data_IF_917941402916
#
_entry.id   IF_917941402916
#
_cell.length_a   1.000
_cell.length_b   1.000
_cell.length_c   1.000
_cell.angle_alpha   90.00
_cell.angle_beta   90.00
_cell.angle_gamma   90.00
#
_symmetry.space_group_name_H-M   'P 1'
#
loop_
_entity.id
_entity.type
_entity.pdbx_description
1 polymer ?
#
# COMPACT_ATOMS: atom_id res chain seq x y z
N UNK A 1 26.50 7.42 -12.20
CA UNK A 1 26.37 6.50 -11.21
C UNK A 1 26.85 6.97 -10.08
N UNK A 2 25.79 6.10 -9.46
CA UNK A 2 25.10 6.13 -8.15
C UNK A 2 26.19 5.04 -7.00
N UNK A 3 27.06 5.19 -6.23
CA UNK A 3 27.90 4.59 -5.46
C UNK A 3 27.56 4.44 -3.87
N UNK A 4 27.56 3.44 -3.13
CA UNK A 4 27.88 2.71 -1.90
C UNK A 4 28.54 2.11 -1.40
N UNK A 5 29.47 2.45 -1.10
CA UNK A 5 31.05 2.18 -0.21
C UNK A 5 30.93 2.15 0.93
N UNK A 6 30.69 1.01 1.54
CA UNK A 6 30.92 0.32 2.95
C UNK A 6 30.17 1.87 4.02
N UNK A 7 29.13 1.76 3.25
CA UNK A 7 27.91 2.95 4.09
C UNK A 7 27.21 2.49 5.29
N UNK A 8 27.32 2.96 6.34
CA UNK A 8 26.45 2.50 7.51
C UNK A 8 25.92 4.11 8.26
N UNK A 9 24.49 3.65 8.31
CA UNK A 9 23.92 4.96 8.77
C UNK A 9 22.98 4.45 10.04
N UNK A 10 22.86 5.13 11.16
CA UNK A 10 22.50 4.74 12.00
C UNK A 10 21.70 6.46 12.77
N UNK A 11 19.97 6.15 13.14
CA UNK A 11 19.54 7.11 13.79
C UNK A 11 19.99 7.48 15.31
N UNK A 12 19.53 8.92 15.47
CA UNK A 12 20.21 9.15 16.88
C UNK A 12 18.97 9.01 17.63
N UNK A 13 19.39 7.76 18.77
CA UNK A 13 18.63 7.28 19.71
C UNK A 13 17.76 6.49 19.12
N UNK A 14 18.14 5.49 18.45
CA UNK A 14 17.68 4.11 17.54
C UNK A 14 18.44 3.19 17.31
N UNK A 15 18.31 1.98 17.55
CA UNK A 15 18.98 0.72 17.15
C UNK A 15 18.84 0.34 15.10
N UNK A 16 17.83 1.17 14.77
CA UNK A 16 17.52 0.95 13.69
C UNK A 16 18.49 2.06 12.51
N UNK A 17 18.45 1.30 11.54
CA UNK A 17 19.67 2.36 10.31
C UNK A 17 19.81 1.02 9.54
N UNK A 18 21.09 1.47 8.60
CA UNK A 18 21.31 0.31 7.62
C UNK A 18 23.13 -0.08 7.90
N UNK A 19 23.80 -0.77 7.70
CA UNK A 19 25.21 -1.52 7.82
C UNK A 19 25.49 -1.72 6.73
N UNK A 20 27.20 -1.65 6.54
CA UNK A 20 28.24 -1.93 5.46
C UNK A 20 27.31 -1.84 4.36
N UNK A 21 26.59 -1.49 3.39
CA UNK A 21 26.26 -0.90 2.65
C UNK A 21 27.02 -0.67 1.43
N UNK A 22 27.15 -1.65 0.25
CA UNK A 22 28.43 -1.89 -1.09
C UNK A 22 27.31 -2.05 -2.45
N UNK A 23 27.04 -1.27 -2.98
CA UNK A 23 26.87 -1.12 -4.72
C UNK A 23 26.88 -0.34 -5.24
N UNK A 24 26.86 -0.83 -6.49
CA UNK A 24 26.86 0.61 -7.81
C UNK A 24 25.53 0.34 -8.37
N UNK A 25 25.03 1.78 -8.59
CA UNK A 25 23.67 1.70 -9.74
C UNK A 25 24.27 2.42 -10.83
N UNK A 26 24.04 1.24 -11.85
CA UNK A 26 24.71 2.31 -13.31
C UNK A 26 23.41 3.27 -13.63
N UNK A 27 23.59 4.27 -14.37
CA UNK A 27 22.83 5.22 -15.40
C UNK A 27 21.64 4.10 -16.23
N UNK A 28 20.90 5.35 -16.04
CA UNK A 28 19.36 4.49 -17.14
C UNK A 28 19.22 3.05 -16.57
N UNK A 29 19.44 2.82 -15.53
CA UNK A 29 19.14 1.97 -14.98
C UNK A 29 18.13 1.84 -13.83
N UNK A 30 16.99 0.74 -14.02
CA UNK A 30 15.97 0.42 -12.80
C UNK A 30 16.28 -0.60 -11.58
N UNK A 31 16.53 -0.24 -10.40
CA UNK A 31 16.93 -1.39 -9.19
C UNK A 31 15.81 -1.19 -8.51
N UNK A 32 15.59 -1.81 -7.62
CA UNK A 32 14.55 -1.94 -7.06
C UNK A 32 14.55 -2.71 -5.62
N UNK A 33 14.97 -1.61 -4.76
CA UNK A 33 15.18 -2.10 -3.12
C UNK A 33 13.65 -2.83 -2.81
N UNK A 34 14.05 -4.21 -2.18
CA UNK A 34 12.38 -5.14 -1.80
C UNK A 34 13.61 -5.57 -0.23
N UNK A 35 12.57 -6.49 0.47
CA UNK A 35 12.54 -6.76 2.07
C UNK A 35 11.48 -6.21 2.70
N UNK A 36 11.46 -7.15 3.88
CA UNK A 36 10.90 -6.51 5.14
C UNK A 36 10.28 -5.39 5.18
N UNK A 37 9.15 -4.80 5.53
CA UNK A 37 9.02 -3.39 6.33
C UNK A 37 10.32 -3.19 7.58
N UNK A 38 10.49 -2.31 8.36
CA UNK A 38 11.83 -1.54 8.93
C UNK A 38 12.74 -2.00 8.75
N UNK A 39 13.40 -2.59 7.55
CA UNK A 39 14.95 -3.05 7.30
C UNK A 39 15.67 -2.06 6.48
N UNK A 40 15.33 -0.96 6.69
CA UNK A 40 16.42 0.05 6.02
C UNK A 40 15.82 0.79 4.38
N UNK A 41 15.14 -0.05 3.61
CA UNK A 41 14.89 0.81 2.42
C UNK A 41 14.37 1.84 1.88
N UNK A 42 13.44 2.66 2.83
CA UNK A 42 13.43 4.08 3.39
C UNK A 42 14.27 4.74 4.15
N UNK A 43 15.63 4.32 4.48
CA UNK A 43 17.05 4.85 4.90
C UNK A 43 18.03 4.94 3.84
N UNK A 44 17.73 3.81 2.91
CA UNK A 44 18.57 4.01 1.44
C UNK A 44 17.94 5.40 0.79
N UNK A 45 17.03 4.96 0.49
CA UNK A 45 16.05 6.16 0.03
C UNK A 45 16.54 7.33 0.15
N UNK A 46 16.19 7.65 1.42
CA UNK A 46 17.07 8.90 2.48
C UNK A 46 18.12 9.70 1.94
N UNK A 47 18.92 8.61 2.02
CA UNK A 47 20.32 8.42 2.19
C UNK A 47 20.54 9.10 0.85
N UNK A 48 19.75 8.83 -0.52
CA UNK A 48 19.91 8.83 -2.13
C UNK A 48 19.73 10.33 -2.21
N UNK A 49 18.15 10.56 -1.45
CA UNK A 49 18.20 12.31 -1.51
C UNK A 49 18.68 13.17 -0.78
N UNK A 50 19.73 12.82 0.04
CA UNK A 50 20.66 13.60 0.74
C UNK A 50 19.65 14.73 2.01
N UNK A 51 18.59 13.85 2.63
CA UNK A 51 18.13 14.03 3.58
C UNK A 51 18.89 13.94 4.75
N UNK A 52 20.12 13.09 4.99
CA UNK A 52 20.93 12.27 5.97
C UNK A 52 22.27 12.76 5.63
N UNK A 53 22.93 13.29 6.88
CA UNK A 53 21.89 13.50 8.41
C UNK A 53 21.29 14.64 8.90
N UNK A 54 20.86 15.41 7.74
CA UNK A 54 21.12 17.03 8.04
C UNK A 54 19.59 17.12 8.29
N UNK A 55 18.91 16.38 7.81
CA UNK A 55 17.18 16.41 8.22
C UNK A 55 16.69 15.32 9.22
N UNK A 56 17.58 14.18 9.16
CA UNK A 56 17.38 12.77 9.99
C UNK A 56 18.71 12.51 10.73
N UNK A 57 18.72 12.81 11.96
CA UNK A 57 19.92 13.20 12.76
C UNK A 57 20.71 11.79 13.21
N UNK A 58 21.96 11.58 12.49
CA UNK A 58 22.36 10.29 12.84
C UNK A 58 23.56 10.54 12.63
N UNK A 59 24.35 9.38 12.69
CA UNK A 59 25.86 8.84 12.17
C UNK A 59 25.81 8.46 11.00
N UNK A 60 26.73 8.67 10.08
CA UNK A 60 26.88 8.27 8.77
C UNK A 60 28.65 7.85 8.77
N UNK A 61 28.85 6.86 8.26
CA UNK A 61 30.34 5.98 8.10
C UNK A 61 30.04 5.65 6.46
N UNK A 62 31.62 5.43 5.95
CA UNK A 62 31.65 5.28 4.88
C UNK A 62 30.90 6.41 3.26
N UNK A 63 31.32 6.14 2.21
CA UNK A 63 31.18 7.24 1.54
C UNK A 63 30.14 6.33 0.41
N UNK A 64 29.48 7.86 -0.25
CA UNK A 64 28.63 8.15 -1.06
C UNK A 64 28.16 8.70 -2.12
N UNK A 65 28.08 8.47 -3.30
CA UNK A 65 27.91 9.50 -3.92
C UNK A 65 26.93 9.31 -4.90
N UNK A 66 25.90 9.98 -5.69
CA UNK A 66 24.84 10.50 -6.88
C UNK A 66 25.76 11.20 -7.87
N UNK A 67 26.14 10.13 -8.96
CA UNK A 67 26.65 11.21 -10.29
C UNK A 67 28.21 11.97 -10.16
N UNK A 68 28.37 11.28 -8.82
CA UNK A 68 30.10 11.63 -8.57
C UNK A 68 30.10 12.83 -7.33
N UNK A 69 28.91 13.40 -6.81
CA UNK A 69 28.66 14.27 -6.06
C UNK A 69 28.21 13.30 -4.38
N UNK A 70 28.36 13.60 -3.42
CA UNK A 70 27.76 13.00 -1.91
C UNK A 70 26.42 14.24 -1.82
N UNK A 71 25.46 13.32 -1.68
CA UNK A 71 23.99 13.85 -1.95
C UNK A 71 23.42 14.90 -0.78
N UNK A 72 23.92 14.66 0.50
CA UNK A 72 24.22 15.69 1.23
C UNK A 72 24.42 16.88 1.44
N UNK A 73 25.54 17.26 0.02
CA UNK A 73 26.02 18.36 0.34
C UNK A 73 24.92 19.26 -1.31
N UNK A 74 24.25 18.49 -1.80
CA UNK A 74 23.49 19.51 -2.92
C UNK A 74 22.90 20.73 -2.68
N UNK A 75 23.10 21.10 -3.32
CA UNK A 75 21.89 23.02 -2.71
C UNK A 75 20.56 22.46 -3.42
N UNK A 76 19.07 23.55 -2.75
CA UNK A 76 18.30 22.76 -2.94
C UNK A 76 17.87 22.75 -4.49
N UNK A 77 18.90 23.20 -4.97
CA UNK A 77 18.55 23.88 -6.84
C UNK A 77 19.53 23.12 -7.52
N UNK A 78 20.18 22.23 -7.22
CA UNK A 78 21.01 21.08 -7.86
C UNK A 78 20.33 19.74 -7.13
N UNK A 79 19.92 19.49 -5.75
CA UNK A 79 19.06 18.53 -5.90
C UNK A 79 17.46 18.27 -6.84
N UNK A 80 17.06 19.51 -6.91
CA UNK A 80 15.48 19.82 -7.83
C UNK A 80 15.94 19.39 -9.02
N UNK A 81 17.19 19.79 -9.69
CA UNK A 81 17.21 19.39 -10.83
C UNK A 81 17.78 17.72 -11.41
N UNK A 82 18.87 17.11 -9.62
CA UNK A 82 19.30 15.71 -10.64
C UNK A 82 18.32 14.93 -9.89
N UNK A 83 17.13 15.18 -8.91
CA UNK A 83 16.60 13.99 -8.38
C UNK A 83 15.26 14.47 -8.06
N UNK A 84 14.35 13.61 -8.58
CA UNK A 84 13.21 13.49 -8.25
C UNK A 84 12.60 12.65 -7.34
N UNK A 85 11.45 12.89 -6.90
CA UNK A 85 11.10 12.07 -5.98
C UNK A 85 9.63 12.15 -5.80
N UNK A 86 9.15 10.80 -5.14
CA UNK A 86 7.66 10.32 -5.58
C UNK A 86 7.63 9.58 -4.13
N UNK A 87 6.61 10.14 -3.17
CA UNK A 87 6.93 9.41 -1.65
C UNK A 87 5.71 8.52 -1.80
N UNK A 88 5.10 7.49 -0.73
CA UNK A 88 4.27 6.27 -0.29
C UNK A 88 2.78 7.20 -0.49
N UNK A 89 2.63 8.26 -0.05
CA UNK A 89 1.47 8.99 0.02
C UNK A 89 1.22 10.04 -0.89
N UNK A 90 1.20 10.27 -2.07
CA UNK A 90 0.96 11.72 -2.70
C UNK A 90 0.54 13.14 -2.12
N UNK A 91 -0.53 12.53 -1.13
CA UNK A 91 -0.80 13.76 -0.66
C UNK A 91 -0.02 14.58 0.27
N UNK A 92 1.07 13.63 1.12
CA UNK A 92 1.80 14.52 2.01
C UNK A 92 2.74 14.94 0.75
N UNK A 93 2.74 14.89 -0.33
CA UNK A 93 3.98 15.41 -1.53
C UNK A 93 3.61 16.61 -1.86
N UNK A 94 1.88 17.37 -2.01
CA UNK A 94 1.62 18.13 -2.58
C UNK A 94 1.26 19.32 -1.62
N UNK A 95 1.79 20.79 -2.35
CA UNK A 95 2.12 22.11 -1.61
C UNK A 95 0.99 22.84 -2.19
N UNK A 96 0.48 22.76 -3.59
CA UNK A 96 -0.46 23.73 -4.17
C UNK A 96 -1.93 23.12 -4.02
N UNK A 97 -2.76 23.29 -4.26
CA UNK A 97 -4.30 22.88 -4.24
C UNK A 97 -4.49 22.49 -5.99
N UNK A 98 -4.06 22.96 -7.09
CA UNK A 98 -3.88 23.27 -7.79
C UNK A 98 -3.12 22.31 -8.53
N UNK A 99 -3.83 21.41 -9.50
CA UNK A 99 -2.79 20.39 -10.27
C UNK A 99 -1.42 20.75 -11.26
N UNK A 100 -1.71 22.17 -11.89
CA UNK A 100 -1.02 23.05 -12.58
C UNK A 100 0.35 23.57 -12.10
N UNK A 101 0.06 24.57 -10.92
CA UNK A 101 0.48 24.91 -10.07
C UNK A 101 1.68 24.12 -9.44
N UNK A 102 1.38 22.94 -8.98
CA UNK A 102 2.14 21.58 -8.24
C UNK A 102 2.79 20.96 -9.30
N UNK A 103 2.61 20.95 -10.95
CA UNK A 103 3.37 20.26 -11.34
C UNK A 103 4.57 21.17 -11.92
N UNK A 104 4.50 22.55 -11.91
CA UNK A 104 5.18 23.76 -12.05
C UNK A 104 5.88 24.03 -11.06
N UNK A 105 5.64 24.20 -9.48
CA UNK A 105 5.56 24.15 -8.33
C UNK A 105 7.93 24.68 -7.87
N UNK A 106 8.04 23.27 -8.69
CA UNK A 106 9.63 23.70 -8.49
C UNK A 106 10.56 24.42 -9.60
N UNK A 107 9.84 24.14 -10.76
CA UNK A 107 10.48 25.19 -11.92
C UNK A 107 10.24 26.45 -11.56
N UNK A 108 9.09 27.04 -11.02
CA UNK A 108 8.63 28.24 -10.23
C UNK A 108 9.58 28.89 -9.17
N UNK A 109 10.04 27.63 -8.19
CA UNK A 109 10.86 28.43 -7.41
C UNK A 109 12.20 28.25 -7.66
N UNK A 110 12.98 27.44 -8.79
CA UNK A 110 14.07 27.99 -9.67
C UNK A 110 14.04 29.20 -10.46
N UNK A 111 13.33 30.12 -10.24
CA UNK A 111 12.93 31.47 -11.60
C UNK A 111 12.86 30.99 -13.34
N UNK A 112 12.26 29.89 -13.36
CA UNK A 112 12.13 29.71 -15.40
C UNK A 112 10.86 30.53 -15.25
N UNK A 113 11.84 30.75 -16.20
CA UNK A 113 10.85 31.72 -17.29
C UNK A 113 9.24 31.15 -17.72
N UNK A 114 7.96 31.90 -17.14
CA UNK A 114 6.86 31.70 -17.77
C UNK A 114 6.52 30.95 -19.01
N UNK A 115 6.60 31.92 -19.99
CA UNK A 115 6.90 31.23 -21.00
C UNK A 115 7.18 29.97 -21.43
N UNK A 116 8.50 29.36 -21.38
CA UNK A 116 9.17 28.38 -21.63
C UNK A 116 8.31 27.07 -20.73
N UNK A 117 7.80 27.57 -19.20
CA UNK A 117 7.01 26.65 -18.66
C UNK A 117 5.91 25.95 -19.56
N UNK A 118 5.21 27.38 -19.66
CA UNK A 118 3.56 26.90 -20.26
C UNK A 118 3.98 26.28 -21.40
N UNK A 119 4.93 26.07 -22.26
CA UNK A 119 5.32 24.91 -23.68
C UNK A 119 5.60 23.94 -23.01
N UNK A 120 6.78 23.83 -22.07
CA UNK A 120 6.99 22.06 -21.79
C UNK A 120 5.80 21.96 -21.08
N UNK A 121 4.79 22.44 -20.00
CA UNK A 121 3.94 21.76 -19.27
C UNK A 121 3.09 20.76 -20.53
N UNK A 122 2.66 21.70 -21.58
CA UNK A 122 1.31 21.08 -22.36
C UNK A 122 2.40 19.76 -22.98
N UNK A 123 3.30 20.19 -23.68
CA UNK A 123 4.17 18.65 -24.37
C UNK A 123 4.00 17.52 -22.81
N UNK A 124 4.69 17.79 -21.39
CA UNK A 124 4.82 16.56 -20.67
C UNK A 124 3.18 16.62 -19.76
N UNK A 125 2.49 17.16 -20.30
CA UNK A 125 0.94 17.25 -19.66
C UNK A 125 0.36 15.94 -20.20
N UNK A 126 1.02 15.59 -21.59
CA UNK A 126 0.23 14.83 -22.65
C UNK A 126 1.25 13.79 -22.30
N UNK A 127 2.20 13.59 -21.46
CA UNK A 127 3.38 12.45 -21.96
C UNK A 127 3.02 11.78 -20.67
N UNK A 128 2.40 12.56 -19.49
CA UNK A 128 1.83 11.75 -18.25
C UNK A 128 0.28 11.89 -17.89
N UNK A 129 -0.59 11.97 -18.88
CA UNK A 129 -1.70 12.08 -19.37
C UNK A 129 -2.81 12.65 -17.64
N UNK A 130 -2.22 13.45 -18.03
CA UNK A 130 -2.55 14.78 -16.49
C UNK A 130 -3.02 15.89 -17.50
N UNK A 131 -3.42 16.16 -19.05
CA UNK A 131 -3.98 17.45 -19.30
C UNK A 131 -5.26 17.57 -19.25
N UNK A 132 -5.76 16.98 -19.01
CA UNK A 132 -7.90 17.14 -18.02
C UNK A 132 -7.34 17.43 -16.98
N UNK A 133 -6.61 16.80 -16.31
CA UNK A 133 -6.93 16.84 -14.69
C UNK A 133 -6.31 18.72 -14.20
N UNK A 134 -5.37 19.32 -15.48
CA UNK A 134 -4.37 20.64 -15.21
C UNK A 134 -5.19 21.63 -13.71
N UNK A 135 -6.83 21.60 -14.76
CA UNK A 135 -7.36 22.92 -13.74
C UNK A 135 -7.79 22.18 -12.88
N UNK A 136 -8.10 21.14 -12.08
CA UNK A 136 -8.75 20.54 -11.41
C UNK A 136 -7.91 20.56 -9.88
N UNK A 137 -8.54 20.56 -8.62
CA UNK A 137 -7.80 20.78 -7.58
C UNK A 137 -7.98 19.44 -7.03
N UNK A 138 -6.30 19.51 -6.37
CA UNK A 138 -5.64 17.83 -6.10
C UNK A 138 -6.16 17.29 -4.80
N UNK A 139 -7.06 17.97 -4.55
CA UNK A 139 -7.65 17.41 -3.15
C UNK A 139 -8.44 16.04 -3.54
N UNK A 140 -9.20 16.82 -4.94
CA UNK A 140 -10.50 15.80 -4.80
C UNK A 140 -10.54 15.01 -6.36
N UNK A 141 -8.26 14.15 -6.52
CA UNK A 141 -8.42 13.68 -7.44
C UNK A 141 -8.27 12.03 -7.24
N UNK A 142 -8.50 11.54 -7.87
CA UNK A 142 -8.59 9.78 -7.31
C UNK A 142 -6.77 9.46 -7.09
N UNK A 143 -6.88 7.86 -6.38
CA UNK A 143 -5.35 7.79 -6.11
C UNK A 143 -4.69 7.72 -7.29
N UNK A 144 -5.04 7.40 -8.11
CA UNK A 144 -4.55 7.01 -9.24
C UNK A 144 -4.13 8.22 -10.28
N UNK A 145 -5.14 9.23 -10.38
CA UNK A 145 -4.63 10.61 -10.70
C UNK A 145 -4.08 11.37 -9.99
N UNK A 146 -3.64 11.12 -8.76
CA UNK A 146 -2.80 11.33 -7.52
C UNK A 146 -1.82 10.81 -7.50
N UNK A 147 -1.23 9.93 -7.99
CA UNK A 147 -0.11 9.30 -8.44
C UNK A 147 0.69 9.88 -9.55
N UNK A 148 -0.36 9.96 -10.84
CA UNK A 148 0.39 10.61 -12.19
C UNK A 148 0.58 12.36 -11.72
N UNK A 149 -0.01 12.70 -11.04
CA UNK A 149 0.49 14.23 -10.82
C UNK A 149 1.46 14.22 -10.25
N UNK A 150 2.12 13.26 -8.84
CA UNK A 150 3.03 13.17 -8.40
C UNK A 150 4.32 12.78 -9.59
N UNK A 151 4.23 12.06 -9.95
CA UNK A 151 5.22 11.70 -11.35
C UNK A 151 5.18 12.92 -12.26
N UNK A 152 4.04 13.75 -12.59
CA UNK A 152 4.47 14.70 -13.58
C UNK A 152 5.64 15.64 -12.89
N UNK A 153 5.19 16.02 -11.48
CA UNK A 153 5.46 17.15 -10.54
C UNK A 153 7.03 16.89 -10.38
N UNK A 154 6.99 15.79 -10.00
CA UNK A 154 8.64 15.03 -9.38
C UNK A 154 9.37 14.69 -11.19
N UNK A 155 8.40 14.68 -12.40
CA UNK A 155 9.86 14.53 -13.58
C UNK A 155 9.65 15.65 -14.09
N UNK A 156 8.97 17.35 -14.09
CA UNK A 156 9.15 18.24 -14.79
C UNK A 156 10.32 19.17 -15.07
N UNK A 157 11.36 18.72 -13.81
CA UNK A 157 12.92 18.90 -14.38
C UNK A 157 13.75 18.79 -14.94
N UNK A 158 13.25 17.21 -15.47
CA UNK A 158 13.77 16.34 -16.27
C UNK A 158 15.04 15.77 -16.11
N UNK A 159 15.11 14.83 -14.05
CA UNK A 159 15.73 14.88 -13.08
C UNK A 159 16.53 13.58 -13.45
N UNK A 160 17.80 13.54 -13.70
CA UNK A 160 18.47 12.02 -13.27
C UNK A 160 18.31 11.19 -12.93
N UNK A 161 17.70 10.85 -11.74
CA UNK A 161 17.69 9.83 -10.98
C UNK A 161 15.86 10.36 -10.18
N UNK A 162 15.12 9.20 -10.52
CA UNK A 162 13.92 9.32 -9.68
C UNK A 162 13.73 8.07 -8.58
N UNK A 163 13.49 8.78 -7.84
CA UNK A 163 13.38 8.00 -6.56
C UNK A 163 11.53 7.71 -6.20
N UNK A 164 11.30 6.45 -6.05
CA UNK A 164 10.17 6.10 -5.79
C UNK A 164 10.00 5.42 -4.41
N UNK A 165 8.79 5.47 -3.49
CA UNK A 165 8.56 5.34 -2.19
C UNK A 165 7.10 4.58 -2.49
N UNK A 166 7.18 3.14 -2.42
CA UNK A 166 6.24 2.13 -2.57
C UNK A 166 5.08 3.06 -3.23
N UNK A 167 5.18 3.38 -4.71
CA UNK A 167 4.00 3.70 -5.50
C UNK A 167 2.91 3.13 -5.79
N UNK A 168 3.18 1.34 -5.71
CA UNK A 168 2.13 0.54 -6.33
C UNK A 168 1.21 0.77 -5.02
N UNK A 169 1.30 1.08 -3.77
CA UNK A 169 0.13 1.24 -2.74
C UNK A 169 -0.68 1.68 -3.03
N UNK A 170 -2.21 0.84 -3.13
CA UNK A 170 -3.37 1.51 -3.47
C UNK A 170 -4.23 1.92 -4.75
N UNK A 171 -3.18 1.27 -5.87
CA UNK A 171 -3.52 1.22 -7.05
C UNK A 171 -3.95 0.35 -7.43
N UNK A 172 -4.95 0.57 -7.90
CA UNK A 172 -5.76 -1.04 -9.12
C UNK A 172 -4.77 -1.33 -10.32
N UNK A 173 -5.14 -2.76 -10.96
CA UNK A 173 -3.95 -3.18 -11.62
C UNK A 173 -3.59 -2.45 -13.04
N UNK A 174 -5.21 -1.96 -13.54
CA UNK A 174 -4.89 -0.50 -14.59
C UNK A 174 -3.99 0.40 -14.36
N UNK A 175 -4.27 1.00 -13.36
CA UNK A 175 -3.33 2.07 -12.57
C UNK A 175 -1.69 1.97 -12.42
N UNK A 176 -1.67 0.69 -12.19
CA UNK A 176 -0.54 0.46 -12.11
C UNK A 176 0.31 -0.28 -13.23
N UNK A 177 -0.25 -1.07 -14.03
CA UNK A 177 -0.18 -1.25 -15.25
C UNK A 177 0.81 0.43 -16.42
N UNK A 178 -0.09 1.37 -16.31
CA UNK A 178 -0.25 2.89 -16.64
C UNK A 178 1.40 3.46 -15.85
N UNK A 179 1.32 3.34 -14.73
CA UNK A 179 2.71 3.78 -14.22
C UNK A 179 4.13 2.88 -14.57
N UNK A 180 3.61 1.33 -14.74
CA UNK A 180 4.90 0.53 -15.11
C UNK A 180 5.41 1.31 -16.33
N UNK A 181 4.36 1.42 -17.62
CA UNK A 181 4.70 1.90 -19.00
C UNK A 181 5.32 3.39 -18.91
N UNK A 182 4.75 4.09 -17.89
CA UNK A 182 5.46 5.16 -17.68
C UNK A 182 6.32 4.97 -17.23
N UNK A 183 7.19 4.49 -16.62
CA UNK A 183 8.43 4.21 -15.69
C UNK A 183 9.25 4.01 -16.80
N UNK A 184 9.17 2.79 -17.63
CA UNK A 184 9.46 2.49 -18.75
C UNK A 184 10.21 3.20 -19.70
N UNK A 185 9.20 4.34 -20.29
CA UNK A 185 9.75 4.91 -21.19
C UNK A 185 10.65 6.35 -20.19
N UNK A 186 10.29 6.85 -19.14
CA UNK A 186 11.41 7.70 -18.78
C UNK A 186 12.52 6.74 -18.68
N UNK A 187 13.04 5.22 -18.01
CA UNK A 187 14.29 4.64 -18.86
C UNK A 187 14.55 4.73 -19.62
N UNK A 188 13.56 4.40 -20.74
CA UNK A 188 14.49 4.39 -22.14
C UNK A 188 14.74 6.01 -22.81
N UNK A 189 14.40 7.16 -21.55
CA UNK A 189 14.78 8.27 -21.99
C UNK A 189 16.22 8.70 -21.24
N UNK A 190 16.86 7.62 -20.61
CA UNK A 190 18.06 7.49 -20.04
C UNK A 190 17.69 7.88 -18.46
N UNK A 191 17.03 7.98 -17.92
CA UNK A 191 16.35 8.27 -16.13
C UNK A 191 16.93 7.51 -15.65
N UNK A 192 17.85 7.06 -14.55
CA UNK A 192 17.98 6.14 -13.28
C UNK A 192 16.45 6.04 -12.56
N UNK A 193 16.32 5.00 -12.30
CA UNK A 193 15.06 4.62 -11.60
C UNK A 193 15.44 4.22 -9.98
N UNK A 194 14.92 4.25 -9.04
CA UNK A 194 15.41 3.47 -8.20
C UNK A 194 13.60 3.08 -7.39
N UNK A 195 13.52 2.17 -6.76
CA UNK A 195 12.41 1.82 -6.38
C UNK A 195 11.98 1.13 -5.15
N UNK A 196 11.95 1.23 -4.01
CA UNK A 196 11.55 0.60 -2.91
C UNK A 196 10.01 0.45 -2.99
N UNK A 197 9.21 -0.81 -2.98
CA UNK A 197 8.11 -1.53 -2.98
C UNK A 197 7.95 -3.17 -2.75
N UNK A 198 6.79 -3.71 -2.31
CA UNK A 198 6.77 -5.05 -1.97
C UNK A 198 5.95 -5.71 -3.13
N UNK A 199 5.22 -4.91 -4.40
CA UNK A 199 4.45 -5.38 -5.52
C UNK A 199 5.54 -5.65 -6.20
N UNK A 200 6.66 -6.60 -6.71
CA UNK A 200 7.53 -6.92 -7.08
C UNK A 200 7.14 -8.07 -8.74
N UNK A 201 5.76 -8.17 -9.11
CA UNK A 201 5.37 -8.80 -10.14
C UNK A 201 5.30 -7.69 -10.83
N UNK A 202 4.81 -6.54 -10.89
CA UNK A 202 4.56 -5.43 -11.05
C UNK A 202 5.97 -4.46 -12.22
N UNK A 203 6.80 -5.09 -11.48
CA UNK A 203 8.22 -4.43 -12.36
C UNK A 203 9.33 -5.40 -12.61
N UNK A 204 8.71 -6.69 -13.08
CA UNK A 204 9.42 -7.39 -14.14
C UNK A 204 9.77 -7.51 -15.11
N UNK A 205 8.98 -6.55 -16.11
CA UNK A 205 9.82 -5.36 -17.37
C UNK A 205 10.43 -4.52 -17.30
N UNK A 206 10.36 -3.82 -16.33
CA UNK A 206 10.87 -2.68 -15.83
C UNK A 206 12.52 -2.75 -15.40
N UNK A 207 12.76 -3.68 -14.12
CA UNK A 207 13.72 -3.81 -13.39
C UNK A 207 14.74 -4.28 -14.24
N UNK A 208 16.04 -4.05 -13.79
CA UNK A 208 17.39 -4.24 -14.57
C UNK A 208 17.89 -5.37 -13.36
N UNK A 209 17.50 -4.88 -12.08
CA UNK A 209 18.26 -5.31 -10.82
C UNK A 209 17.20 -5.12 -9.42
N UNK A 210 17.36 -5.99 -8.40
CA UNK A 210 16.51 -6.39 -7.04
C UNK A 210 17.77 -6.88 -5.53
N UNK A 211 17.66 -5.37 -4.97
CA UNK A 211 18.79 -5.68 -4.24
C UNK A 211 17.75 -5.79 -2.81
N UNK A 212 17.64 -7.04 -2.03
CA UNK A 212 17.05 -7.67 -1.07
C UNK A 212 17.72 -7.06 0.29
N UNK A 213 17.30 -6.35 1.34
CA UNK A 213 17.09 -5.93 2.64
C UNK A 213 16.91 -6.72 3.54
N UNK A 214 17.65 -6.73 4.21
CA UNK A 214 17.23 -7.35 5.62
C UNK A 214 17.84 -7.21 7.03
N UNK A 215 17.13 -6.47 7.88
CA UNK A 215 18.14 -6.45 9.08
C UNK A 215 18.93 -4.61 8.88
N UNK A 216 18.86 -4.29 7.94
CA UNK A 216 19.93 -2.87 7.47
C UNK A 216 20.58 -3.30 6.19
N UNK A 217 21.16 -4.84 6.47
CA UNK A 217 22.53 -4.89 5.48
C UNK A 217 21.52 -5.54 4.26
N UNK A 218 22.58 -5.71 2.48
CA UNK A 218 22.26 -5.94 1.77
C UNK A 218 22.50 -7.86 1.66
N UNK A 219 21.52 -8.14 1.46
CA UNK A 219 21.83 -9.73 1.52
C UNK A 219 21.59 -10.82 0.11
N UNK A 220 20.67 -10.21 -0.77
CA UNK A 220 20.86 -10.08 -2.18
C UNK A 220 20.83 -9.28 -3.26
N UNK A 221 21.75 -9.41 -4.21
CA UNK A 221 21.97 -8.45 -4.90
C UNK A 221 22.22 -9.21 -6.46
N UNK A 222 21.21 -8.77 -7.82
CA UNK A 222 20.94 -9.59 -7.99
C UNK A 222 20.47 -8.77 -9.40
N UNK A 223 20.84 -9.34 -10.57
CA UNK A 223 19.73 -9.07 -12.07
C UNK A 223 18.69 -9.96 -11.96
N UNK A 224 17.75 -9.12 -12.49
CA UNK A 224 16.19 -9.22 -12.99
C UNK A 224 16.31 -11.05 -13.23
N UNK A 225 16.67 -11.74 -14.41
CA UNK A 225 16.30 -13.15 -14.63
C UNK A 225 16.88 -13.64 -13.41
N UNK A 226 17.34 -13.35 -12.32
CA UNK A 226 18.35 -14.06 -11.27
C UNK A 226 17.09 -14.32 -10.21
N UNK A 227 16.98 -13.18 -10.18
CA UNK A 227 15.71 -12.60 -8.85
C UNK A 227 14.60 -13.82 -9.27
N UNK A 228 13.67 -13.23 -10.37
CA UNK A 228 12.30 -14.51 -10.82
C UNK A 228 12.43 -15.46 -10.79
N UNK A 229 14.03 -15.81 -10.77
CA UNK A 229 14.27 -17.38 -11.13
C UNK A 229 14.03 -18.45 -9.36
N UNK A 230 14.51 -17.32 -8.16
CA UNK A 230 14.58 -17.67 -7.12
C UNK A 230 13.58 -18.51 -6.94
N UNK A 231 13.72 -19.74 -5.60
CA UNK A 231 12.30 -20.63 -5.26
C UNK A 231 11.56 -19.95 -4.33
N UNK A 232 10.39 -20.25 -3.82
CA UNK A 232 9.92 -19.93 -3.55
C UNK A 232 10.00 -19.57 -1.65
N UNK A 233 11.04 -20.57 -1.76
CA UNK A 233 11.21 -20.72 0.18
C UNK A 233 11.93 -19.70 0.22
N UNK A 234 13.03 -18.91 -0.51
CA UNK A 234 14.09 -18.25 -0.57
C UNK A 234 12.70 -16.73 -1.10
N UNK A 235 11.99 -16.28 -1.45
CA UNK A 235 11.03 -15.43 -1.27
C UNK A 235 10.11 -15.39 0.41
N UNK A 236 9.89 -16.54 0.46
CA UNK A 236 9.64 -17.02 2.17
C UNK A 236 10.65 -16.46 2.78
N UNK A 237 11.84 -16.84 3.18
CA UNK A 237 12.99 -16.51 3.91
C UNK A 237 13.31 -14.89 3.91
N UNK A 238 12.89 -14.21 2.78
CA UNK A 238 13.41 -12.74 2.81
C UNK A 238 12.06 -12.26 3.69
N UNK A 239 10.78 -12.95 3.30
CA UNK A 239 9.54 -12.21 3.89
C UNK A 239 8.90 -11.23 1.99
N UNK A 240 9.42 -11.78 1.09
CA UNK A 240 9.31 -10.99 -0.30
C UNK A 240 7.62 -11.59 -0.93
N UNK A 241 7.01 -11.00 -1.44
CA UNK A 241 6.26 -11.21 -2.48
C UNK A 241 6.60 -11.75 -3.55
N UNK A 242 5.70 -12.57 -4.26
CA UNK A 242 6.52 -13.58 -5.15
C UNK A 242 6.10 -12.88 -6.30
N UNK A 243 6.88 -12.61 -7.55
CA UNK A 243 7.09 -11.93 -8.42
C UNK A 243 6.41 -12.80 -9.79
N UNK A 244 5.54 -13.85 -9.78
CA UNK A 244 4.73 -14.29 -10.50
C UNK A 244 3.45 -14.55 -10.19
N UNK A 245 2.34 -14.15 -10.99
CA UNK A 245 0.98 -14.44 -10.96
C UNK A 245 0.70 -16.32 -10.59
N UNK A 246 -0.08 -16.68 -9.66
CA UNK A 246 0.01 -17.90 -9.76
C UNK A 246 0.33 -19.11 -8.83
N UNK A 247 0.44 -18.74 -7.53
CA UNK A 247 0.49 -19.72 -6.19
C UNK A 247 -0.50 -20.62 -6.15
N UNK A 248 -1.06 -21.13 -6.56
CA UNK A 248 -2.32 -22.05 -6.51
C UNK A 248 -1.96 -21.97 -4.97
N UNK A 249 -2.73 -21.91 -4.12
CA UNK A 249 -3.96 -22.50 -2.82
C UNK A 249 -2.54 -22.65 -1.65
N UNK A 250 -0.95 -21.38 -1.58
CA UNK A 250 -0.35 -21.62 -0.63
C UNK A 250 -1.29 -22.18 1.01
N UNK A 251 -2.15 -21.98 1.35
CA UNK A 251 -3.28 -22.75 2.34
C UNK A 251 -4.34 -23.65 2.08
N UNK A 252 -3.99 -24.99 2.58
CA UNK A 252 -4.59 -26.09 2.82
C UNK A 252 -6.10 -25.94 3.27
N UNK A 253 -7.19 -25.49 2.48
CA UNK A 253 -8.65 -25.26 2.25
C UNK A 253 -9.22 -26.07 3.33
N UNK A 254 -9.76 -26.32 4.45
CA UNK A 254 -10.38 -27.02 4.92
C UNK A 254 -11.96 -26.90 4.55
N UNK A 255 -12.44 -28.16 4.05
CA UNK A 255 -14.05 -28.13 3.45
C UNK A 255 -14.79 -28.46 4.52
N UNK A 256 -15.26 -27.46 5.62
CA UNK A 256 -16.56 -27.77 5.95
C UNK A 256 -17.47 -27.29 5.39
N UNK A 257 -19.03 -28.09 6.28
CA UNK A 257 -20.16 -27.82 5.78
C UNK A 257 -20.52 -26.36 6.28
N UNK A 258 -21.04 -25.56 5.06
CA UNK A 258 -21.32 -24.14 5.01
C UNK A 258 -22.56 -24.24 5.71
N UNK A 259 -22.98 -24.36 7.18
CA UNK A 259 -24.31 -24.02 8.28
C UNK A 259 -25.33 -23.16 7.65
N UNK A 260 -24.29 -21.99 7.04
CA UNK A 260 -25.00 -20.65 6.55
C UNK A 260 -25.31 -20.17 5.37
N UNK A 261 -26.09 -19.49 4.54
CA UNK A 261 -25.79 -18.88 3.40
C UNK A 261 -26.69 -17.39 3.62
N UNK A 262 -25.79 -16.42 2.90
CA UNK A 262 -25.81 -15.06 2.77
C UNK A 262 -26.12 -15.10 1.27
N UNK A 263 -27.90 -14.76 0.85
CA UNK A 263 -27.90 -13.91 -0.32
C UNK A 263 -28.08 -12.58 -0.45
N UNK A 264 -27.66 -12.25 -1.35
CA UNK A 264 -27.51 -10.84 -1.79
C UNK A 264 -28.60 -10.62 -3.17
N UNK A 265 -29.85 -9.64 -3.06
CA UNK A 265 -30.26 -9.69 -4.54
C UNK A 265 -30.87 -8.75 -5.15
N UNK A 266 -30.12 -7.94 -6.21
CA UNK A 266 -30.71 -6.95 -7.23
C UNK A 266 -30.17 -6.00 -6.13
N UNK A 267 -29.09 -5.65 -5.37
CA UNK A 267 -28.35 -4.26 -4.60
C UNK A 267 -28.27 -3.28 -5.12
N UNK A 268 -28.32 -2.34 -4.83
CA UNK A 268 -28.27 -1.11 -5.09
C UNK A 268 -28.35 0.34 -4.34
N UNK A 269 -26.56 0.77 -4.76
CA UNK A 269 -26.75 2.41 -3.97
C UNK A 269 -26.09 3.12 -4.69
N UNK A 270 -26.70 4.24 -4.60
CA UNK A 270 -26.06 5.32 -5.58
C UNK A 270 -26.15 6.88 -4.63
N UNK A 271 -24.80 7.22 -4.40
CA UNK A 271 -24.69 9.00 -4.04
C UNK A 271 -25.86 10.21 -4.90
N UNK A 272 -26.47 10.24 -4.16
CA UNK A 272 -27.04 11.47 -4.89
C UNK A 272 -26.21 12.59 -5.46
N UNK A 273 -25.57 13.20 -5.19
CA UNK A 273 -25.03 14.21 -5.49
C UNK A 273 -23.52 13.79 -6.61
N UNK A 274 -22.72 12.53 -6.33
CA UNK A 274 -21.55 12.42 -7.16
C UNK A 274 -22.10 11.29 -8.31
N UNK A 275 -23.35 10.46 -8.25
CA UNK A 275 -23.35 9.55 -9.13
C UNK A 275 -23.12 8.28 -8.77
N UNK A 276 -21.85 8.58 -8.34
CA UNK A 276 -21.28 7.22 -7.79
C UNK A 276 -21.84 6.02 -6.90
N UNK A 277 -21.18 5.09 -7.02
CA UNK A 277 -21.86 3.78 -5.74
C UNK A 277 -22.45 2.30 -6.92
N UNK A 278 -23.02 2.14 -6.59
CA UNK A 278 -23.38 0.81 -7.50
C UNK A 278 -24.73 0.14 -7.91
N UNK A 279 -24.98 -0.84 -8.87
CA UNK A 279 -25.66 -1.19 -9.62
C UNK A 279 -26.27 -2.49 -9.41
N UNK A 280 -27.26 -2.87 -9.50
CA UNK A 280 -27.37 -4.36 -9.72
C UNK A 280 -26.65 -5.27 -9.37
N UNK A 281 -26.19 -5.38 -8.38
CA UNK A 281 -24.99 -6.38 -7.55
C UNK A 281 -25.83 -7.71 -6.83
N UNK A 282 -25.84 -9.03 -6.99
CA UNK A 282 -25.84 -10.25 -6.47
C UNK A 282 -25.29 -11.10 -6.50
N UNK A 283 -24.96 -11.68 -4.94
CA UNK A 283 -24.21 -12.80 -4.94
C UNK A 283 -25.08 -13.59 -4.00
N UNK A 284 -24.40 -14.81 -3.89
CA UNK A 284 -25.10 -16.17 -3.30
C UNK A 284 -23.55 -16.82 -2.75
N UNK A 285 -23.41 -16.33 -1.19
CA UNK A 285 -22.26 -16.87 -0.73
C UNK A 285 -22.13 -17.90 0.92
N UNK A 286 -21.31 -19.03 0.62
CA UNK A 286 -21.88 -19.57 1.86
C UNK A 286 -20.91 -19.21 3.48
N UNK A 287 -21.45 -19.47 4.36
CA UNK A 287 -20.54 -19.32 5.84
C UNK A 287 -19.02 -20.52 5.28
N UNK A 288 -18.24 -19.95 5.80
CA UNK A 288 -16.38 -20.63 6.11
C UNK A 288 -15.79 -20.24 4.49
N UNK A 289 -16.30 -19.30 3.34
CA UNK A 289 -15.53 -18.85 2.49
C UNK A 289 -15.06 -17.52 2.75
N UNK A 290 -13.88 -17.38 2.25
CA UNK A 290 -13.35 -15.53 2.15
C UNK A 290 -13.51 -15.20 0.54
N UNK A 291 -14.16 -14.04 0.43
CA UNK A 291 -14.70 -13.66 -0.35
C UNK A 291 -14.22 -12.35 -0.84
N UNK A 292 -13.47 -12.23 -2.09
CA UNK A 292 -13.21 -11.32 -2.58
C UNK A 292 -13.66 -10.34 -3.58
N UNK A 293 -14.05 -9.20 -3.16
CA UNK A 293 -14.60 -8.23 -4.15
C UNK A 293 -13.36 -7.26 -4.70
N UNK A 294 -13.66 -7.37 -6.04
CA UNK A 294 -12.75 -6.83 -6.78
C UNK A 294 -13.28 -5.90 -7.86
N UNK A 295 -12.48 -4.73 -8.80
CA UNK A 295 -13.23 -3.78 -9.47
C UNK A 295 -12.44 -2.83 -9.59
N UNK A 296 -12.33 -2.01 -10.68
CA UNK A 296 -11.59 -0.93 -10.65
C UNK A 296 -11.86 0.32 -9.38
N UNK A 297 -11.08 1.31 -9.47
CA UNK A 297 -11.35 2.56 -8.17
C UNK A 297 -12.58 3.21 -8.64
N UNK A 298 -13.20 3.55 -7.61
CA UNK A 298 -14.04 4.30 -7.98
C UNK A 298 -15.84 3.54 -8.25
N UNK A 299 -15.48 2.11 -8.45
CA UNK A 299 -16.31 1.65 -9.21
C UNK A 299 -17.70 0.98 -7.66
N UNK A 300 -17.52 1.48 -6.82
CA UNK A 300 -18.40 1.22 -5.44
C UNK A 300 -17.95 0.18 -4.07
N UNK A 301 -16.82 -0.45 -4.19
CA UNK A 301 -16.55 -1.76 -3.93
C UNK A 301 -16.50 -1.02 -1.99
N UNK A 302 -16.57 -0.18 -1.57
CA UNK A 302 -15.69 0.23 -0.01
C UNK A 302 -17.79 0.81 0.07
N UNK A 303 -17.98 1.21 -0.64
CA UNK A 303 -20.01 1.42 -0.78
C UNK A 303 -20.45 0.27 -0.52
N UNK A 304 -20.30 -1.10 -1.48
CA UNK A 304 -21.14 -2.50 -0.87
C UNK A 304 -20.98 -2.62 0.56
N UNK A 305 -19.51 -2.49 0.78
CA UNK A 305 -19.31 -3.15 2.41
C UNK A 305 -19.82 -2.48 3.26
N UNK A 306 -20.15 -1.00 2.83
CA UNK A 306 -20.75 0.24 3.73
C UNK A 306 -22.25 -0.29 4.00
N UNK A 307 -22.92 -0.62 2.38
CA UNK A 307 -24.09 -1.49 2.73
C UNK A 307 -24.30 -2.62 3.54
N UNK A 308 -23.31 -3.82 3.13
CA UNK A 308 -23.26 -4.96 3.88
C UNK A 308 -23.32 -4.60 5.28
N UNK A 309 -22.21 -3.97 5.68
CA UNK A 309 -22.46 -3.61 7.17
C UNK A 309 -23.32 -3.08 7.78
N UNK A 310 -24.28 -2.32 7.14
CA UNK A 310 -25.80 -2.24 7.87
C UNK A 310 -25.12 -0.42 8.04
N UNK A 311 -24.04 0.01 7.90
CA UNK A 311 -24.05 1.22 7.76
C UNK A 311 -24.82 2.56 6.82
N UNK A 312 -25.08 1.87 5.56
CA UNK A 312 -26.08 2.37 4.25
C UNK A 312 -27.41 1.46 4.36
N UNK A 313 -28.15 1.97 4.59
CA UNK A 313 -29.42 1.47 3.93
C UNK A 313 -29.32 1.71 2.32
N UNK A 314 -29.49 0.61 1.62
CA UNK A 314 -29.39 0.13 0.50
C UNK A 314 -31.22 0.76 -0.04
N UNK A 315 -31.13 1.06 -1.72
CA UNK A 315 -31.99 1.99 -2.47
C UNK A 315 -32.62 0.81 -3.05
N UNK A 316 -32.51 -0.06 -2.95
CA UNK A 316 -32.84 -1.45 -4.15
C UNK A 316 -31.91 -2.63 -3.61
N UNK A 317 -33.17 -3.78 -3.74
CA UNK A 317 -32.77 -5.12 -3.09
C UNK A 317 -33.04 -5.64 -1.81
N UNK A 318 -32.36 -6.55 -1.66
CA UNK A 318 -32.52 -7.40 -0.41
C UNK A 318 -31.27 -8.26 0.27
N UNK A 319 -30.98 -8.72 1.36
CA UNK A 319 -29.82 -8.90 2.09
C UNK A 319 -30.53 -10.20 3.06
N UNK A 320 -30.25 -11.46 2.35
CA UNK A 320 -30.95 -12.50 3.01
C UNK A 320 -30.00 -13.24 4.02
N UNK A 321 -30.05 -13.39 5.06
CA UNK A 321 -29.14 -14.67 5.84
C UNK A 321 -30.42 -15.82 6.30
N UNK A 322 -29.79 -16.98 5.66
CA UNK A 322 -30.43 -18.30 5.45
C UNK A 322 -32.33 -17.89 5.44
N UNK A 323 -32.46 -17.16 4.25
CA UNK A 323 -33.21 -16.98 3.64
C UNK A 323 -34.38 -15.51 4.43
N UNK A 324 -33.88 -15.16 5.89
CA UNK A 324 -34.48 -14.03 6.08
C UNK A 324 -33.83 -12.93 6.08
N UNK A 325 -34.75 -12.08 6.12
CA UNK A 325 -34.72 -10.41 5.33
C UNK A 325 -33.79 -9.70 6.56
N UNK A 326 -32.47 -9.16 6.42
CA UNK A 326 -31.68 -8.69 7.41
C UNK A 326 -31.61 -6.90 7.21
N UNK A 327 -32.38 -6.51 8.14
CA UNK A 327 -32.43 -4.99 8.15
C UNK A 327 -30.76 -4.49 8.35
N UNK A 328 -30.81 -2.94 8.32
CA UNK A 328 -29.91 -2.39 8.16
C UNK A 328 -29.24 -2.63 9.86
N UNK A 329 -29.85 -2.33 10.66
CA UNK A 329 -29.59 -2.87 12.22
C UNK A 329 -29.08 -3.85 12.61
N UNK A 330 -30.20 -4.52 12.30
CA UNK A 330 -29.26 -6.43 12.38
C UNK A 330 -28.11 -6.74 11.64
N UNK A 331 -27.72 -6.09 10.37
CA UNK A 331 -26.24 -5.96 9.63
C UNK A 331 -25.33 -5.67 10.66
N UNK A 332 -25.54 -3.76 10.99
CA UNK A 332 -24.97 -3.65 11.69
C UNK A 332 -24.35 -4.40 13.21
N UNK A 333 -25.28 -5.14 13.64
CA UNK A 333 -25.02 -5.81 14.91
C UNK A 333 -23.89 -7.17 14.79
N UNK A 334 -24.47 -7.47 13.15
CA UNK A 334 -24.13 -9.19 13.22
C UNK A 334 -22.61 -9.04 12.10
N UNK A 335 -22.11 -7.57 11.97
CA UNK A 335 -20.71 -7.12 10.72
C UNK A 335 -19.66 -6.29 11.83
N UNK A 336 -18.69 -7.12 11.35
CA UNK A 336 -17.41 -5.87 11.71
C UNK A 336 -16.84 -5.61 10.53
N UNK A 337 -16.38 -4.24 10.19
CA UNK A 337 -15.80 -3.58 9.08
C UNK A 337 -14.64 -3.06 9.56
N UNK A 338 -13.57 -3.42 8.92
CA UNK A 338 -12.33 -2.46 8.78
C UNK A 338 -11.64 -1.77 7.85
N UNK A 339 -11.49 -0.67 7.77
CA UNK A 339 -11.74 0.29 7.05
C UNK A 339 -10.22 0.24 6.79
N UNK A 340 -9.88 0.86 4.74
CA UNK A 340 -9.04 0.61 4.46
C UNK A 340 -7.99 1.82 5.48
N UNK A 341 -8.31 2.54 5.78
CA UNK A 341 -7.60 4.46 6.77
C UNK A 341 -7.93 3.68 7.76
N UNK A 342 -7.08 3.59 8.83
CA UNK A 342 -7.12 3.12 10.63
C UNK A 342 -7.36 4.14 11.24
N UNK A 343 -6.75 5.50 10.14
CA UNK A 343 -6.99 6.73 11.71
C UNK A 343 -8.29 7.12 11.27
N UNK A 344 -9.24 6.71 10.84
CA UNK A 344 -10.92 6.60 11.00
C UNK A 344 -11.23 5.60 11.97
N UNK A 345 -10.34 4.76 12.31
CA UNK A 345 -11.25 3.78 13.35
C UNK A 345 -9.96 3.77 14.91
N UNK A 346 -9.58 4.29 14.89
CA UNK A 346 -8.74 4.01 16.16
C UNK A 346 -8.59 5.08 17.01
N UNK A 347 -9.41 5.29 18.07
CA UNK A 347 -9.84 6.02 19.12
C UNK A 347 -9.82 5.93 20.62
N UNK A 348 -8.97 4.97 20.79
CA UNK A 348 -8.70 4.62 22.45
C UNK A 348 -7.13 5.08 22.68
N UNK A 349 -7.12 4.97 24.28
CA UNK A 349 -5.58 6.12 24.72
C UNK A 349 -4.50 4.61 24.48
N UNK A 350 -4.79 3.58 24.09
CA UNK A 350 -3.24 2.18 24.08
C UNK A 350 -4.31 1.26 23.17
N UNK A 351 -3.10 0.63 22.71
CA UNK A 351 -3.51 -0.78 21.34
C UNK A 351 -4.33 -1.35 22.52
N UNK A 352 -3.91 -2.24 23.60
CA UNK A 352 -5.08 -3.12 24.64
C UNK A 352 -6.09 -2.29 24.60
N UNK A 353 -6.66 -1.03 24.59
CA UNK A 353 -7.53 -0.78 25.12
C UNK A 353 -8.61 -0.91 23.74
N UNK A 354 -7.79 -0.31 22.52
CA UNK A 354 -8.50 -0.25 21.10
C UNK A 354 -8.80 -1.38 20.81
N UNK A 355 -8.21 -2.68 20.97
CA UNK A 355 -8.63 -4.16 20.71
C UNK A 355 -10.11 -3.89 21.19
N UNK A 356 -10.55 -3.94 22.53
CA UNK A 356 -11.64 -4.00 23.25
C UNK A 356 -12.32 -3.02 23.33
N UNK A 357 -12.69 -1.86 22.77
CA UNK A 357 -12.82 -1.18 22.70
C UNK A 357 -14.44 -1.40 22.72
N UNK A 358 -15.42 -0.25 23.56
CA UNK A 358 -17.00 -0.25 23.27
C UNK A 358 -16.91 -1.97 23.87
N UNK A 359 -16.99 -2.47 24.34
CA UNK A 359 -17.78 -4.26 25.00
C UNK A 359 -16.84 -4.23 26.46
N UNK A 360 -17.92 -5.00 26.90
CA UNK A 360 -17.81 -5.53 28.58
C UNK A 360 -16.37 -6.46 28.67
N UNK A 361 -15.30 -5.81 29.52
CA UNK A 361 -14.22 -6.68 29.64
C UNK A 361 -14.64 -7.64 30.27
N UNK A 362 -14.67 -9.21 29.85
CA UNK A 362 -14.50 -10.09 30.64
C UNK A 362 -13.48 -11.06 31.23
N UNK A 363 -13.30 -11.85 31.55
CA UNK A 363 -12.24 -12.95 31.60
C UNK A 363 -11.91 -13.31 30.16
N UNK A 364 -12.84 -14.08 29.50
CA UNK A 364 -12.95 -14.66 28.27
C UNK A 364 -12.77 -13.60 27.19
N UNK A 365 -13.03 -12.27 27.19
CA UNK A 365 -12.77 -11.44 26.17
C UNK A 365 -10.97 -11.05 26.45
N UNK A 366 -10.29 -11.16 27.55
CA UNK A 366 -9.32 -10.57 28.16
C UNK A 366 -8.66 -11.46 27.55
N UNK A 367 -8.48 -12.93 27.65
CA UNK A 367 -7.91 -13.86 27.30
C UNK A 367 -7.74 -13.89 25.40
N UNK A 368 -8.55 -13.73 25.31
CA UNK A 368 -8.86 -13.39 23.28
C UNK A 368 -8.50 -12.64 22.77
N UNK A 369 -8.39 -10.89 24.17
CA UNK A 369 -7.36 -10.18 23.25
C UNK A 369 -5.86 -10.10 23.70
N UNK A 370 -5.36 -10.74 24.73
CA UNK A 370 -3.84 -10.87 24.66
C UNK A 370 -3.63 -11.93 23.69
N UNK A 371 -4.37 -13.05 23.16
CA UNK A 371 -4.00 -14.15 22.00
C UNK A 371 -4.02 -13.34 21.07
N UNK A 372 -4.71 -12.34 21.14
CA UNK A 372 -4.76 -11.24 19.61
C UNK A 372 -3.94 -10.83 19.18
N UNK A 373 -2.77 -10.15 20.67
CA UNK A 373 -2.25 -9.15 20.37
C UNK A 373 -0.67 -9.77 20.10
N UNK A 374 -0.60 -11.42 20.74
CA UNK A 374 0.62 -12.18 20.48
C UNK A 374 0.50 -12.30 19.10
N UNK A 375 -0.50 -13.07 18.37
CA UNK A 375 -0.73 -13.28 16.90
C UNK A 375 -0.21 -12.17 15.91
N UNK A 376 -0.96 -11.11 16.30
CA UNK A 376 -0.64 -9.79 15.42
C UNK A 376 0.79 -8.95 15.84
N UNK A 377 1.61 -9.86 17.00
CA UNK A 377 3.21 -9.37 17.39
C UNK A 377 2.30 -7.85 17.94
N UNK A 378 1.87 -7.29 18.61
CA UNK A 378 1.38 -6.29 19.08
C UNK A 378 1.78 -5.97 20.22
N UNK A 379 2.06 -7.13 21.13
CA UNK A 379 2.27 -7.10 22.56
C UNK A 379 3.43 -5.79 23.12
N UNK A 380 4.56 -5.75 22.17
CA UNK A 380 5.66 -4.45 22.60
C UNK A 380 4.76 -3.52 22.20
N UNK A 381 3.33 -3.31 21.85
CA UNK A 381 2.67 -1.58 21.58
C UNK A 381 1.64 -1.36 22.53
N UNK A 382 1.29 -2.24 23.09
CA UNK A 382 0.38 -2.39 24.46
C UNK A 382 0.12 -1.23 24.87
N UNK A 383 0.80 -0.32 25.15
CA UNK A 383 0.56 0.45 26.11
C UNK A 383 0.96 1.78 25.43
N UNK A 384 0.89 1.89 23.57
CA UNK A 384 1.52 2.73 22.94
C UNK A 384 -0.10 3.60 22.57
N UNK A 385 0.04 4.59 22.34
CA UNK A 385 -1.38 5.58 21.50
C UNK A 385 -1.23 5.10 20.27
N UNK A 386 -2.02 4.48 19.95
CA UNK A 386 -2.47 4.32 17.98
C UNK A 386 -1.97 5.59 17.46
N UNK A 387 -1.85 6.58 17.76
CA UNK A 387 -1.45 7.40 16.77
C UNK A 387 -0.40 7.99 16.29
N UNK A 388 0.30 6.84 17.51
CA UNK A 388 2.68 6.69 17.63
C UNK A 388 2.82 5.42 16.80
N UNK A 389 1.79 4.56 15.94
CA UNK A 389 2.05 3.92 15.17
C UNK A 389 2.33 3.95 14.24
N UNK A 390 3.32 3.17 13.50
CA UNK A 390 3.17 3.70 11.85
C UNK A 390 2.09 2.43 11.93
N UNK A 391 1.54 3.10 9.76
CA UNK A 391 0.49 2.71 9.18
C UNK A 391 0.19 1.15 9.45
N UNK A 392 1.40 0.37 9.17
CA UNK A 392 1.54 -1.21 9.15
C UNK A 392 0.91 -1.67 10.67
N UNK A 393 1.32 -1.18 11.47
CA UNK A 393 0.79 -1.49 13.34
C UNK A 393 0.12 -1.11 13.28
N UNK A 394 -0.99 0.02 12.93
CA UNK A 394 -2.44 0.66 13.23
C UNK A 394 -2.87 -0.56 12.07
N UNK A 395 -2.74 -0.69 11.53
CA UNK A 395 -3.42 -1.56 10.73
C UNK A 395 -3.29 -3.30 11.39
N UNK A 396 -2.55 -3.97 11.85
CA UNK A 396 -2.63 -5.15 12.94
C UNK A 396 -3.51 -4.70 13.58
N UNK A 397 -3.08 -3.63 14.28
CA UNK A 397 -4.18 -2.96 15.80
C UNK A 397 -5.94 -3.38 15.10
N UNK A 398 -6.53 -2.37 14.16
CA UNK A 398 -7.73 -3.04 13.32
C UNK A 398 -8.14 -4.15 13.53
N UNK A 399 -7.06 -5.40 12.59
CA UNK A 399 -7.36 -6.53 12.59
C UNK A 399 -7.69 -7.28 13.67
N UNK A 400 -6.76 -7.19 14.82
CA UNK A 400 -6.63 -7.64 15.87
C UNK A 400 -8.26 -7.40 16.57
N UNK A 401 -8.21 -5.90 16.45
CA UNK A 401 -9.52 -5.72 16.83
C UNK A 401 -10.79 -6.40 16.33
N UNK A 402 -10.81 -6.79 15.13
CA UNK A 402 -11.78 -7.43 13.93
C UNK A 402 -11.61 -9.08 14.73
N UNK A 403 -10.38 -9.66 15.18
CA UNK A 403 -10.50 -11.17 15.70
C UNK A 403 -11.05 -11.18 16.85
N UNK A 404 -11.13 -10.76 17.30
CA UNK A 404 -11.76 -10.96 19.15
C UNK A 404 -13.61 -9.98 18.43
N UNK A 405 -14.11 -10.03 17.61
CA UNK A 405 -15.19 -9.00 17.46
C UNK A 405 -16.44 -10.73 17.23
N UNK A 406 -17.32 -10.16 18.20
CA UNK A 406 -18.16 -11.73 17.85
C UNK A 406 -19.35 -11.26 16.92
N UNK A 407 -18.71 -11.18 15.60
CA UNK A 407 -19.38 -10.87 14.50
C UNK A 407 -19.51 -12.19 13.54
N UNK A 408 -20.56 -12.33 12.36
CA UNK A 408 -20.60 -13.20 11.60
C UNK A 408 -20.35 -13.13 10.05
N UNK A 409 -19.97 -11.36 10.52
CA UNK A 409 -19.59 -10.78 9.01
C UNK A 409 -18.36 -10.28 8.95
N UNK A 410 -17.47 -10.55 8.18
CA UNK A 410 -15.97 -9.68 8.59
C UNK A 410 -15.91 -8.96 7.30
N UNK A 411 -15.67 -7.49 7.53
CA UNK A 411 -15.60 -6.95 5.86
C UNK A 411 -14.58 -6.45 6.08
N UNK A 412 -13.40 -6.55 5.29
CA UNK A 412 -11.99 -5.76 5.10
C UNK A 412 -12.03 -5.33 4.01
N UNK A 413 -11.40 -3.35 4.10
CA UNK A 413 -11.16 -2.51 2.86
C UNK A 413 -9.59 -2.99 2.84
N UNK A 414 -9.21 -3.01 1.41
CA UNK A 414 -7.83 -3.46 1.65
C UNK A 414 -6.76 -3.67 2.40
N UNK A 415 -7.13 -4.87 2.99
CA UNK A 415 -6.02 -5.66 4.60
C UNK A 415 -4.98 -5.75 4.20
N UNK A 416 -4.51 -5.62 3.32
CA UNK A 416 -2.94 -6.12 2.79
C UNK A 416 -2.27 -4.77 2.18
N UNK A 417 -2.75 -3.96 1.96
CA UNK A 417 -2.72 -2.61 1.23
C UNK A 417 -0.79 -2.11 2.25
N UNK A 418 0.12 -2.21 1.49
CA UNK A 418 2.13 -1.67 1.89
C UNK A 418 2.27 -2.83 2.60
N UNK A 419 1.74 -3.63 2.67
CA UNK A 419 2.14 -4.98 3.73
C UNK A 419 3.23 -5.53 2.76
N UNK A 420 4.34 -5.82 3.85
CA UNK A 420 4.98 -6.71 2.77
C UNK A 420 4.76 -8.26 2.52
N UNK A 421 5.33 -9.79 2.22
CA UNK A 421 5.04 -10.76 2.20
C UNK A 421 4.75 -11.48 3.43
N UNK A 422 5.39 -11.62 4.23
CA UNK A 422 5.48 -11.79 5.86
C UNK A 422 4.02 -11.17 6.39
N UNK A 423 3.95 -9.89 6.43
CA UNK A 423 2.95 -9.75 6.89
C UNK A 423 1.48 -10.12 5.97
N UNK A 424 1.90 -9.56 5.06
CA UNK A 424 0.31 -10.15 4.09
C UNK A 424 0.15 -12.00 3.94
N UNK A 425 1.09 -13.01 4.02
CA UNK A 425 0.96 -14.12 4.55
C UNK A 425 0.21 -14.16 6.11
N UNK A 426 0.55 -13.56 7.05
CA UNK A 426 -0.20 -13.08 8.45
C UNK A 426 -1.64 -12.98 8.42
N UNK A 427 -1.75 -12.18 7.56
CA UNK A 427 -3.81 -11.54 7.07
C UNK A 427 -4.03 -12.44 6.69
N UNK A 428 -3.51 -13.22 5.68
CA UNK A 428 -4.15 -14.42 4.94
C UNK A 428 -4.68 -15.04 5.57
N UNK A 429 -3.93 -16.01 6.52
CA UNK A 429 -3.80 -17.19 7.82
C UNK A 429 -5.17 -16.67 8.79
N UNK A 430 -4.93 -15.37 9.48
CA UNK A 430 -6.19 -14.49 9.81
C UNK A 430 -7.17 -14.97 9.29
N UNK A 431 -7.03 -14.32 8.17
CA UNK A 431 -8.68 -14.57 7.15
C UNK A 431 -9.45 -15.83 7.34
N UNK A 432 -8.35 -16.84 7.23
CA UNK A 432 -8.62 -18.31 6.78
C UNK A 432 -9.23 -18.53 8.12
N UNK A 433 -8.74 -18.35 8.84
CA UNK A 433 -9.13 -18.54 10.51
C UNK A 433 -10.60 -17.84 10.65
N UNK A 434 -10.49 -16.78 10.51
CA UNK A 434 -12.16 -16.68 11.18
C UNK A 434 -12.90 -16.83 9.87
N UNK A 435 -12.76 -17.62 8.52
CA UNK A 435 -13.16 -18.25 7.56
C UNK A 435 -13.79 -19.70 8.37
N UNK A 436 -12.61 -20.55 8.76
CA UNK A 436 -13.00 -21.61 9.69
C UNK A 436 -13.59 -21.51 10.45
N UNK A 437 -13.98 -20.68 11.19
CA UNK A 437 -15.05 -20.17 12.00
C UNK A 437 -16.33 -20.19 11.94
N UNK A 438 -16.64 -20.31 10.32
CA UNK A 438 -18.16 -20.14 9.66
C UNK A 438 -18.75 -18.59 9.77
N UNK A 439 -17.72 -18.06 9.56
CA UNK A 439 -18.04 -16.59 9.40
C UNK A 439 -17.92 -16.17 7.90
N UNK A 440 -18.70 -15.50 7.44
CA UNK A 440 -18.43 -14.92 6.14
C UNK A 440 -17.27 -13.78 5.99
N UNK A 441 -16.66 -13.92 5.34
CA UNK A 441 -15.57 -12.88 5.10
C UNK A 441 -15.26 -12.42 3.81
N UNK A 442 -15.47 -11.33 3.71
CA UNK A 442 -15.12 -10.43 2.35
C UNK A 442 -14.15 -9.28 2.68
N UNK A 443 -13.80 -9.76 1.57
CA UNK A 443 -12.12 -8.71 1.16
C UNK A 443 -12.30 -7.74 -0.13
N UNK A 444 -12.41 -6.76 0.00
CA UNK A 444 -12.12 -5.47 -1.11
C UNK A 444 -10.55 -5.48 -1.15
N UNK A 445 -10.03 -5.98 -2.14
CA UNK A 445 -8.60 -5.96 -2.36
C UNK A 445 -8.02 -5.77 -3.88
N UNK A 446 -7.47 -5.71 -4.19
CA UNK A 446 -6.58 -5.24 -5.61
C UNK A 446 -4.99 -6.31 -5.53
N UNK A 447 -5.00 -6.66 -4.04
CA UNK A 447 -4.00 -7.40 -4.21
C UNK A 447 -4.25 -8.81 -4.61
N UNK A 448 -3.29 -9.15 -5.92
CA UNK A 448 -3.54 -10.60 -6.62
C UNK A 448 -3.57 -11.98 -6.22
N UNK A 449 -1.76 -11.24 -5.61
CA UNK A 449 -1.04 -12.19 -4.45
C UNK A 449 -2.10 -12.62 -3.08
N UNK A 450 -2.73 -12.01 -2.45
CA UNK A 450 -3.37 -12.06 -1.32
C UNK A 450 -4.96 -12.98 -2.10
N UNK A 451 -5.16 -12.57 -2.92
CA UNK A 451 -6.21 -13.19 -3.29
C UNK A 451 -5.89 -14.83 -4.10
N UNK A 452 -4.84 -14.90 -4.95
CA UNK A 452 -4.34 -16.50 -5.34
C UNK A 452 -4.06 -17.43 -3.64
N UNK A 453 -3.90 -16.64 -2.51
CA UNK A 453 -3.38 -17.19 -1.51
C UNK A 453 -4.44 -17.35 -0.64
N UNK A 454 -5.59 -17.16 -0.83
CA UNK A 454 -6.65 -16.89 0.70
C UNK A 454 -8.53 -16.98 -0.25
N UNK A 455 -8.30 -16.79 -1.08
CA UNK A 455 -9.91 -16.42 -1.77
C UNK A 455 -10.55 -17.22 -2.11
N UNK A 456 -11.13 -17.56 -2.04
CA UNK A 456 -12.31 -19.07 -2.22
C UNK A 456 -13.34 -18.50 -3.54
N UNK A 457 -13.32 -17.56 -3.82
CA UNK A 457 -14.20 -17.01 -4.40
C UNK A 457 -14.21 -15.49 -4.65
N UNK A 458 -14.50 -14.47 -6.26
CA UNK A 458 -14.29 -13.22 -6.81
C UNK A 458 -15.45 -12.82 -7.01
N UNK A 459 -15.86 -11.25 -6.79
CA UNK A 459 -16.78 -10.81 -7.88
C UNK A 459 -16.70 -9.14 -7.82
N UNK A 460 -16.35 -9.62 -9.38
CA UNK A 460 -16.17 -7.83 -9.76
C UNK A 460 -17.35 -7.24 -9.81
N UNK A 461 -17.09 -5.92 -9.35
CA UNK A 461 -17.96 -4.33 -9.18
C UNK A 461 -17.88 -3.85 -10.51
#
# INVERSE_FOLDING_TARGET
MIEFKQVTFQYEGAESGVSQIDFTLPEGTCTILCGRSGHGKSTILRLLMGLMPNIYPGKQEGKMTVFGKEPSTFTPEERASVIGVVFQDPRSQFFMSNVQDEILFAANNLGRSKENMVRELAIHAEKYQVKELLDKDVAYLSSGEKQRVAIAAATFLKPKLLILDEPTANLDSKTMQLLTATLIKLKQDGTTIVISDHRLFSYRQLADRFIVLNKGQVVLDLHAEQFLALSNEMYHQYGLRYPTMGMNNLLEKVKQEAPNSLQIKDLQYVYKKSKKGFQHFQAQVQSGRVIAIAGANGAGKTTLCKVLAGLYKQQKGQILLNDNVLSPSRRSKLSYFVMQDPDYQLYAESVGHEIVLGRQLTEMLRNKAIEALEHFSLVPLNDRHPASLSGGEKQRVTLAAASIADAQIILLDEPTSGLDGANMLKVAKWVQHMANQNKFVFVITHDEDFIATVCDEVFIL
#
